data_IF_578823579906
#
_entry.id   IF_578823579906
#
_cell.length_a   1.000
_cell.length_b   1.000
_cell.length_c   1.000
_cell.angle_alpha   90.00
_cell.angle_beta   90.00
_cell.angle_gamma   90.00
#
_symmetry.space_group_name_H-M   'P 1'
#
loop_
_entity.id
_entity.type
_entity.pdbx_description
1 polymer ?
#
# COMPACT_ATOMS: atom_id res chain seq x y z
N UNK A 1 -22.82 -10.22 1.21
CA UNK A 1 -22.18 -9.66 1.76
C UNK A 1 -20.64 -9.90 1.59
N UNK A 2 -19.62 -9.17 1.05
CA UNK A 2 -18.27 -9.32 0.75
C UNK A 2 -17.98 -9.23 2.69
N UNK A 3 -16.21 -9.36 2.74
CA UNK A 3 -15.55 -9.15 3.86
C UNK A 3 -15.68 -7.71 3.94
N UNK A 4 -15.87 -7.33 5.44
CA UNK A 4 -15.35 -5.89 6.04
C UNK A 4 -13.68 -5.84 6.25
N UNK A 5 -13.42 -4.65 5.47
CA UNK A 5 -12.03 -4.38 5.70
C UNK A 5 -11.71 -3.41 6.45
N UNK A 6 -11.11 -3.39 7.85
CA UNK A 6 -10.39 -2.20 8.41
C UNK A 6 -9.59 -1.41 8.15
N UNK A 7 -9.26 -0.21 7.58
CA UNK A 7 -8.18 0.77 7.48
C UNK A 7 -7.91 0.92 5.46
N UNK A 8 -7.59 1.82 5.10
CA UNK A 8 -7.26 2.35 3.68
C UNK A 8 -6.84 1.02 2.72
N UNK A 9 -7.76 0.88 2.10
CA UNK A 9 -7.41 -0.01 0.91
C UNK A 9 -6.70 0.84 -0.34
N UNK A 10 -7.36 1.97 -0.47
CA UNK A 10 -6.99 2.84 -1.93
C UNK A 10 -5.73 3.62 -1.16
N UNK A 11 -4.04 3.42 -1.80
CA UNK A 11 -3.39 4.45 -1.77
C UNK A 11 -3.40 5.74 -2.76
N UNK A 12 -3.05 6.91 -2.19
CA UNK A 12 -3.34 7.99 -2.78
C UNK A 12 -2.01 9.38 -2.81
N UNK A 13 -1.88 9.74 -3.72
CA UNK A 13 -0.36 10.56 -4.00
C UNK A 13 -0.81 11.96 -5.12
N UNK A 14 -0.35 13.00 -4.71
CA UNK A 14 -0.59 13.99 -5.81
C UNK A 14 0.67 14.07 -6.83
N UNK A 15 -0.36 14.13 -7.68
CA UNK A 15 0.83 14.05 -9.47
C UNK A 15 1.97 15.01 -9.67
N UNK A 16 2.93 14.49 -10.01
CA UNK A 16 3.90 14.77 -10.48
C UNK A 16 4.28 14.97 -11.56
N UNK A 17 4.50 16.47 -11.74
CA UNK A 17 4.70 16.65 -13.38
C UNK A 17 6.01 16.46 -14.24
N UNK A 18 5.79 16.00 -15.30
CA UNK A 18 6.54 15.10 -15.70
C UNK A 18 6.76 13.51 -15.50
N UNK A 19 5.92 13.29 -14.96
CA UNK A 19 5.89 11.65 -14.19
C UNK A 19 4.78 10.69 -15.03
N UNK A 20 5.38 10.23 -15.99
CA UNK A 20 4.52 8.91 -16.98
C UNK A 20 3.95 8.02 -16.12
N UNK A 21 4.38 8.05 -15.16
CA UNK A 21 3.57 6.86 -14.05
C UNK A 21 4.39 6.77 -12.67
N UNK A 22 4.31 5.81 -11.70
CA UNK A 22 4.47 6.07 -10.51
C UNK A 22 4.46 4.23 -9.99
N UNK A 23 5.55 4.34 -9.04
CA UNK A 23 5.52 3.14 -7.86
C UNK A 23 5.54 2.78 -6.75
N UNK A 24 4.60 2.39 -6.27
CA UNK A 24 4.51 1.89 -4.82
C UNK A 24 5.24 1.15 -3.88
N UNK A 25 5.88 1.29 -3.46
CA UNK A 25 6.34 0.12 -1.84
C UNK A 25 5.89 0.18 -0.93
N UNK A 26 6.23 -1.01 -0.11
CA UNK A 26 5.82 -1.39 1.34
C UNK A 26 7.07 -2.25 1.31
N UNK A 27 6.71 -1.94 2.80
CA UNK A 27 7.57 -2.86 3.89
C UNK A 27 7.33 -2.88 5.28
N UNK A 28 7.86 -4.01 6.02
CA UNK A 28 7.59 -3.86 7.39
C UNK A 28 7.92 -2.76 8.38
N UNK A 29 7.22 -2.19 9.21
CA UNK A 29 7.21 -0.78 9.90
C UNK A 29 8.54 -1.25 10.75
N UNK A 30 9.25 0.05 10.21
CA UNK A 30 11.15 -0.02 10.97
C UNK A 30 12.19 -0.40 10.34
N UNK A 31 11.84 -0.87 9.31
CA UNK A 31 13.04 -1.92 8.66
C UNK A 31 13.48 -0.89 7.24
N UNK A 32 14.44 -1.28 7.05
CA UNK A 32 15.05 -0.19 5.84
C UNK A 32 15.09 -0.50 4.61
N UNK A 33 14.88 -1.98 4.48
CA UNK A 33 14.79 -2.27 2.98
C UNK A 33 13.59 -2.48 2.32
N UNK A 34 13.44 -1.98 1.48
CA UNK A 34 12.49 -1.79 0.42
C UNK A 34 12.77 -2.99 -0.44
N UNK A 35 11.65 -4.35 -0.58
CA UNK A 35 11.93 -5.44 -1.33
C UNK A 35 11.33 -4.59 -2.32
N UNK A 36 11.95 -4.91 -4.08
CA UNK A 36 11.65 -4.57 -5.10
C UNK A 36 10.61 -5.61 -5.47
N UNK A 37 10.48 -6.37 -5.27
CA UNK A 37 8.82 -7.64 -5.60
C UNK A 37 7.67 -7.29 -4.62
N UNK A 38 7.95 -6.12 -3.87
CA UNK A 38 6.94 -5.87 -3.00
C UNK A 38 6.68 -3.95 -3.64
N UNK A 39 6.65 -4.12 -4.78
CA UNK A 39 5.76 -2.79 -5.58
C UNK A 39 4.65 -2.67 -6.70
N UNK A 40 3.85 -1.90 -6.99
CA UNK A 40 2.61 -2.05 -7.82
C UNK A 40 2.94 -0.66 -8.81
N UNK A 41 2.98 -1.16 -9.55
CA UNK A 41 2.95 0.49 -10.86
C UNK A 41 1.60 0.69 -11.47
N UNK A 42 1.72 2.07 -11.56
CA UNK A 42 0.05 2.48 -12.25
C UNK A 42 0.74 3.59 -12.53
N UNK A 43 -0.15 4.27 -13.67
CA UNK A 43 -0.26 5.57 -14.27
C UNK A 43 -0.90 6.55 -13.62
N UNK A 44 -1.97 6.37 -12.88
CA UNK A 44 -2.43 6.77 -11.82
C UNK A 44 -1.81 7.19 -11.05
N UNK A 45 -2.94 8.54 -10.09
CA UNK A 45 -2.14 8.90 -8.50
C UNK A 45 -2.87 8.06 -7.88
N UNK A 46 -3.81 7.24 -7.75
CA UNK A 46 -4.38 6.37 -6.83
C UNK A 46 -4.17 4.90 -7.41
N UNK A 47 -4.47 3.98 -6.37
CA UNK A 47 -4.50 2.25 -6.48
C UNK A 47 -4.62 1.67 -5.26
N UNK A 48 -5.53 0.88 -5.41
CA UNK A 48 -5.79 -0.37 -4.39
C UNK A 48 -5.10 -1.41 -4.66
N UNK A 49 -4.32 -1.53 -2.85
CA UNK A 49 -3.08 -2.09 -2.41
C UNK A 49 -3.76 -3.46 -2.09
N UNK A 50 -4.60 -3.88 -2.01
CA UNK A 50 -5.52 -4.72 -1.17
C UNK A 50 -5.25 -6.23 -2.02
N UNK A 51 -5.11 -6.60 -2.71
CA UNK A 51 -4.37 -7.24 -3.74
C UNK A 51 -3.07 -7.67 -3.51
N UNK A 52 -2.18 -6.71 -3.15
CA UNK A 52 -0.70 -6.95 -3.53
C UNK A 52 -0.25 -7.03 -1.77
N UNK A 53 -0.54 -6.13 -0.93
CA UNK A 53 -0.29 -5.52 0.67
C UNK A 53 -0.69 -6.88 1.44
N UNK A 54 -0.48 -7.90 1.71
CA UNK A 54 -0.90 -8.44 2.90
C UNK A 54 -1.32 -8.11 4.01
N UNK A 55 -2.22 -8.82 4.64
CA UNK A 55 -2.77 -8.51 5.71
C UNK A 55 -2.05 -7.79 7.15
N UNK A 56 -1.89 -6.88 7.51
CA UNK A 56 -0.84 -6.33 8.51
C UNK A 56 -0.92 -4.95 8.76
N UNK A 57 0.12 -4.42 9.12
CA UNK A 57 0.47 -3.39 9.74
C UNK A 57 1.95 -3.02 8.44
N UNK A 58 2.16 -2.23 7.43
CA UNK A 58 3.26 -1.72 6.70
C UNK A 58 3.58 -0.49 7.03
N UNK A 59 4.20 -0.19 5.92
CA UNK A 59 4.86 1.48 6.15
C UNK A 59 5.10 1.39 4.21
N UNK A 60 4.12 2.50 3.18
CA UNK A 60 4.44 2.61 2.07
C UNK A 60 4.93 3.97 1.63
N UNK A 61 5.49 3.98 0.33
CA UNK A 61 5.56 5.53 -0.26
C UNK A 61 5.19 5.33 -1.82
N UNK A 62 5.26 6.39 -2.23
CA UNK A 62 5.13 6.44 -3.66
C UNK A 62 6.38 6.96 -4.35
N UNK A 63 6.76 6.61 -5.89
CA UNK A 63 7.84 6.96 -6.43
C UNK A 63 7.73 8.04 -7.60
N UNK A 64 7.99 8.42 -7.93
CA UNK A 64 7.26 8.95 -9.68
C UNK A 64 8.54 8.21 -10.13
N UNK A 65 8.09 7.70 -11.76
CA UNK A 65 8.91 7.72 -13.08
C UNK A 65 8.58 7.96 -13.92
N UNK A 66 9.76 7.89 -14.73
CA UNK A 66 9.70 8.61 -16.78
C UNK A 66 9.85 7.12 -17.23
N UNK A 67 10.60 7.74 -18.56
CA UNK A 67 10.98 6.92 -19.48
C UNK A 67 12.94 6.70 -19.40
N UNK A 68 13.27 7.34 -18.31
CA UNK A 68 14.71 7.15 -18.11
C UNK A 68 14.74 6.75 -16.28
N UNK A 69 13.78 7.59 -15.65
CA UNK A 69 14.21 7.84 -14.53
C UNK A 69 13.13 7.33 -13.13
N UNK A 70 13.32 6.96 -12.31
CA UNK A 70 12.68 6.96 -11.12
C UNK A 70 13.17 8.06 -10.06
N UNK A 71 12.14 8.84 -9.32
CA UNK A 71 12.37 9.68 -8.30
C UNK A 71 12.71 9.00 -7.20
N UNK A 72 12.91 10.04 -5.79
CA UNK A 72 12.95 9.20 -4.50
C UNK A 72 11.89 9.15 -4.21
N UNK A 73 11.44 8.34 -2.74
CA UNK A 73 10.77 8.50 -2.13
C UNK A 73 9.75 9.33 -1.29
N UNK A 74 8.12 9.50 -1.76
CA UNK A 74 7.55 10.12 -0.73
C UNK A 74 7.87 10.21 0.59
N UNK A 75 7.14 10.90 1.33
CA UNK A 75 6.96 10.57 2.82
C UNK A 75 6.61 9.12 3.01
N UNK A 76 6.74 8.37 4.56
CA UNK A 76 6.95 6.89 4.67
C UNK A 76 5.66 7.44 5.53
N UNK A 77 4.21 6.60 5.10
CA UNK A 77 3.14 6.73 5.69
C UNK A 77 2.89 5.36 6.29
N UNK A 78 1.95 5.07 7.63
CA UNK A 78 1.58 3.56 7.99
C UNK A 78 0.60 2.99 7.26
N UNK A 79 0.65 2.15 6.60
CA UNK A 79 -0.68 1.47 5.98
C UNK A 79 -0.94 -0.20 7.06
N UNK A 80 -2.43 0.04 7.25
CA UNK A 80 -3.16 -1.09 8.28
C UNK A 80 -4.09 -1.63 7.31
N UNK A 81 -4.27 -2.69 7.04
CA UNK A 81 -5.26 -3.15 6.11
C UNK A 81 -5.41 -4.87 6.61
N UNK A 82 -6.74 -4.81 7.50
CA UNK A 82 -7.00 -6.40 7.94
C UNK A 82 -8.20 -6.75 7.51
N UNK A 83 -9.39 -7.62 7.94
CA UNK A 83 -10.06 -8.13 7.28
C UNK A 83 -10.80 -8.58 8.77
N UNK A 84 -11.94 -8.09 9.03
CA UNK A 84 -12.89 -8.04 10.37
C UNK A 84 -13.76 -9.87 9.42
N UNK A 85 -13.03 -10.30 10.48
CA UNK A 85 -14.00 -12.27 10.54
C UNK A 85 -15.44 -11.76 11.75
N UNK A 86 -16.23 -12.63 11.89
CA UNK A 86 -17.50 -12.81 12.19
C UNK A 86 -16.78 -13.28 13.60
N UNK A 87 -17.49 -12.65 14.92
CA UNK A 87 -17.08 -12.61 15.90
C UNK A 87 -17.05 -14.52 16.15
N UNK A 88 -16.19 -14.89 16.70
CA UNK A 88 -15.88 -16.24 17.47
C UNK A 88 -16.49 -16.53 18.96
N UNK A 89 -18.17 -16.44 18.95
CA UNK A 89 -18.54 -16.54 20.14
C UNK A 89 -18.38 -18.24 21.17
N UNK A 90 -17.53 -17.97 21.87
CA UNK A 90 -17.28 -19.06 22.92
C UNK A 90 -18.11 -18.73 24.05
N UNK A 91 -19.35 -18.54 23.69
CA UNK A 91 -20.02 -18.59 25.20
C UNK A 91 -20.34 -19.85 25.63
N UNK A 92 -19.21 -19.98 26.48
CA UNK A 92 -19.26 -21.14 27.73
C UNK A 92 -20.40 -21.22 28.43
N UNK A 93 -21.61 -22.12 28.27
CA UNK A 93 -22.71 -22.47 28.88
C UNK A 93 -21.99 -22.92 30.41
#
# INVERSE_FOLDING_TARGET
MGPIYTGPRIATWDAVAGATGYRVYWRTPGTHEWVDAQRVQTTGTTVDLSAVVPQGSWEICATAIDAVSESGPSNVVPWQYAVITKPVNARVQ
#
